data_IF_664964553595
#
_entry.id   IF_664964553595
#
_cell.length_a   1.000
_cell.length_b   1.000
_cell.length_c   1.000
_cell.angle_alpha   90.00
_cell.angle_beta   90.00
_cell.angle_gamma   90.00
#
_symmetry.space_group_name_H-M   'P 1'
#
loop_
_entity.id
_entity.type
_entity.pdbx_description
1 polymer ?
#
# COMPACT_ATOMS: atom_id res chain seq x y z
N UNK A 1 -17.29 -7.23 -8.58
CA UNK A 1 -16.59 -5.50 -8.99
C UNK A 1 -16.04 -5.54 -10.46
N UNK A 2 -16.84 -4.44 -11.25
CA UNK A 2 -16.62 -4.13 -12.48
C UNK A 2 -14.54 -4.42 -12.79
N UNK A 3 -14.68 -4.76 -13.75
CA UNK A 3 -12.96 -5.02 -14.19
C UNK A 3 -12.78 -3.58 -15.11
N UNK A 4 -11.76 -3.00 -15.23
CA UNK A 4 -11.44 -2.02 -15.85
C UNK A 4 -9.84 -2.49 -16.91
N UNK A 5 -9.68 -1.43 -17.92
CA UNK A 5 -8.42 -2.02 -18.43
C UNK A 5 -7.52 -0.60 -17.90
N UNK A 6 -5.99 -0.54 -17.82
CA UNK A 6 -5.39 -0.19 -17.23
C UNK A 6 -4.04 -0.61 -18.52
N UNK A 7 -3.21 0.56 -19.04
CA UNK A 7 -2.28 0.24 -20.55
C UNK A 7 -1.39 0.92 -19.59
N UNK A 8 0.13 0.41 -19.53
CA UNK A 8 1.29 0.80 -19.27
C UNK A 8 1.97 0.33 -20.44
N UNK A 9 3.01 1.19 -20.39
CA UNK A 9 4.46 0.38 -21.34
C UNK A 9 5.47 0.35 -20.10
N UNK A 10 5.84 -1.33 -20.11
CA UNK A 10 6.42 -1.34 -19.97
C UNK A 10 8.07 -1.91 -20.66
N UNK A 11 9.43 -1.58 -19.78
CA UNK A 11 10.51 -2.12 -20.25
C UNK A 11 10.45 -3.54 -21.14
N UNK A 12 11.16 -4.05 -22.16
CA UNK A 12 11.04 -5.35 -23.07
C UNK A 12 11.55 -6.50 -22.04
N UNK A 13 12.62 -6.40 -21.40
CA UNK A 13 13.11 -7.43 -21.12
C UNK A 13 12.66 -7.41 -19.56
N UNK A 14 11.82 -6.60 -18.42
CA UNK A 14 10.42 -6.93 -17.91
C UNK A 14 9.70 -7.77 -18.45
N UNK A 15 9.12 -7.46 -19.18
CA UNK A 15 7.90 -7.97 -20.45
C UNK A 15 8.45 -9.36 -20.35
N UNK A 16 9.70 -9.83 -21.02
CA UNK A 16 10.06 -11.29 -20.61
C UNK A 16 10.27 -11.97 -19.38
N UNK A 17 10.94 -11.13 -18.64
CA UNK A 17 11.42 -12.12 -17.13
C UNK A 17 9.75 -12.19 -16.11
N UNK A 18 8.80 -11.25 -16.04
CA UNK A 18 7.27 -11.60 -16.15
C UNK A 18 6.79 -13.03 -17.11
N UNK A 19 6.95 -12.97 -17.94
CA UNK A 19 6.36 -14.11 -19.00
C UNK A 19 6.48 -15.02 -18.89
N UNK A 20 8.30 -15.45 -18.79
CA UNK A 20 8.55 -16.58 -17.92
C UNK A 20 8.48 -17.09 -16.54
N UNK A 21 8.85 -16.17 -15.62
CA UNK A 21 8.64 -16.44 -14.21
C UNK A 21 6.75 -16.64 -14.15
N UNK A 22 5.71 -16.34 -15.05
CA UNK A 22 4.16 -16.70 -14.49
C UNK A 22 4.21 -17.85 -14.84
N UNK A 23 4.86 -18.50 -16.60
CA UNK A 23 4.94 -19.60 -17.28
C UNK A 23 5.18 -20.85 -16.18
N UNK A 24 6.74 -20.40 -15.58
CA UNK A 24 6.99 -21.54 -14.75
C UNK A 24 6.49 -21.41 -13.41
N UNK A 25 5.72 -20.72 -13.01
CA UNK A 25 5.05 -21.04 -11.54
C UNK A 25 3.44 -20.74 -11.89
N UNK A 26 3.18 -21.31 -13.08
CA UNK A 26 2.07 -21.57 -13.02
C UNK A 26 0.74 -20.98 -13.23
N UNK A 27 1.31 -19.22 -13.08
CA UNK A 27 0.55 -18.14 -12.76
C UNK A 27 0.01 -17.30 -13.81
N UNK A 28 -1.33 -16.35 -14.47
CA UNK A 28 -1.51 -15.42 -15.05
C UNK A 28 -1.44 -14.10 -14.69
N UNK A 29 -0.47 -13.88 -15.50
CA UNK A 29 0.08 -12.26 -15.91
C UNK A 29 -0.79 -11.63 -15.21
N UNK A 30 -1.75 -11.39 -15.60
CA UNK A 30 -2.98 -10.48 -15.21
C UNK A 30 -3.59 -10.04 -13.86
N UNK A 31 -3.96 -11.84 -13.11
CA UNK A 31 -3.62 -11.96 -11.60
C UNK A 31 -2.52 -11.52 -10.88
N UNK A 32 -1.18 -11.61 -11.65
CA UNK A 32 0.04 -11.82 -10.76
C UNK A 32 0.26 -10.10 -10.77
N UNK A 33 0.45 -9.24 -12.04
CA UNK A 33 0.33 -8.05 -11.54
C UNK A 33 -0.92 -6.92 -10.78
N UNK A 34 -2.33 -7.49 -11.19
CA UNK A 34 -3.32 -7.03 -10.10
C UNK A 34 -2.94 -7.24 -8.37
N UNK A 35 -2.44 -8.40 -8.38
CA UNK A 35 -1.69 -8.67 -6.79
C UNK A 35 -0.37 -8.03 -6.47
N UNK A 36 0.79 -7.48 -7.26
CA UNK A 36 1.50 -6.58 -7.41
C UNK A 36 1.38 -5.28 -6.72
N UNK A 37 0.64 -4.82 -7.52
CA UNK A 37 0.28 -3.16 -7.90
C UNK A 37 -0.57 -3.03 -6.32
N UNK A 38 -1.41 -4.03 -6.20
CA UNK A 38 -2.36 -3.79 -4.30
C UNK A 38 -1.18 -4.19 -3.17
N UNK A 39 -0.46 -5.22 -3.19
CA UNK A 39 0.63 -5.26 -2.24
C UNK A 39 1.29 -3.82 -2.12
N UNK A 40 1.98 -2.87 -3.16
CA UNK A 40 2.86 -2.51 -3.87
C UNK A 40 2.13 -0.71 -2.72
N UNK A 41 0.78 -0.70 -3.40
CA UNK A 41 0.20 0.30 -2.81
C UNK A 41 0.26 0.20 -1.13
N UNK A 42 -0.57 -0.96 -0.68
CA UNK A 42 -0.74 -1.37 0.61
C UNK A 42 0.86 -0.95 1.52
N UNK A 43 1.62 -1.11 0.89
CA UNK A 43 3.36 -0.95 1.39
C UNK A 43 3.60 0.55 1.21
N UNK A 44 2.88 1.63 0.16
CA UNK A 44 3.39 2.95 0.73
C UNK A 44 2.29 3.58 1.76
N UNK A 45 1.27 2.97 1.39
CA UNK A 45 0.42 3.15 2.83
C UNK A 45 0.93 3.32 3.85
N UNK A 46 1.10 2.44 4.22
CA UNK A 46 2.03 1.58 5.60
C UNK A 46 3.36 2.58 6.23
N UNK A 47 3.67 2.98 4.86
CA UNK A 47 5.08 3.55 5.25
C UNK A 47 4.78 5.27 5.51
N UNK A 48 3.55 5.56 5.39
CA UNK A 48 3.33 7.48 5.12
C UNK A 48 2.81 7.50 6.22
N UNK A 49 1.96 6.04 7.07
CA UNK A 49 1.26 6.02 8.10
C UNK A 49 2.44 5.64 9.32
N UNK A 50 3.56 4.92 9.19
CA UNK A 50 4.45 4.83 10.00
C UNK A 50 5.06 6.55 10.17
N UNK A 51 5.66 7.28 9.05
CA UNK A 51 6.30 8.27 8.81
C UNK A 51 4.80 9.62 9.90
N UNK A 52 3.78 9.96 9.79
CA UNK A 52 3.20 10.02 9.96
C UNK A 52 2.87 9.75 12.15
N UNK A 53 3.11 8.58 12.21
CA UNK A 53 3.34 7.94 13.69
C UNK A 53 4.63 8.46 14.47
N UNK A 54 5.70 8.71 13.39
CA UNK A 54 6.75 9.04 14.41
C UNK A 54 6.68 10.58 14.47
N UNK A 55 6.37 11.46 13.14
CA UNK A 55 6.22 12.24 13.01
C UNK A 55 5.45 13.28 14.27
N UNK A 56 4.02 12.56 14.45
CA UNK A 56 3.16 12.89 15.52
C UNK A 56 3.35 12.26 17.45
N UNK A 57 4.83 11.39 17.11
CA UNK A 57 5.55 11.08 18.79
C UNK A 57 5.55 12.35 19.07
N UNK A 58 6.23 13.25 18.45
CA UNK A 58 7.25 14.63 18.70
C UNK A 58 6.07 15.31 19.43
N UNK A 59 4.99 15.32 19.13
CA UNK A 59 3.72 16.24 19.77
C UNK A 59 2.88 15.91 21.08
N UNK A 60 3.11 14.39 21.70
CA UNK A 60 3.23 13.32 22.18
C UNK A 60 2.82 14.19 23.78
N UNK A 61 4.14 15.23 23.59
CA UNK A 61 3.84 16.03 25.10
C UNK A 61 2.82 17.72 24.68
N UNK A 62 2.38 17.51 24.03
CA UNK A 62 1.47 18.36 24.28
C UNK A 62 -0.46 17.66 24.37
N UNK A 63 -0.29 16.86 23.95
CA UNK A 63 -1.45 15.83 23.84
C UNK A 63 -1.67 15.68 25.75
N UNK A 64 -3.49 15.76 26.07
CA UNK A 64 -4.32 16.12 26.78
C UNK A 64 -3.77 14.35 27.16
N UNK A 65 -3.77 14.24 28.37
CA UNK A 65 -3.92 12.25 28.94
C UNK A 65 -5.68 12.32 28.48
N UNK A 66 -5.70 11.22 28.18
CA UNK A 66 -6.96 10.41 28.19
C UNK A 66 -7.99 10.68 28.78
N UNK A 67 -8.12 10.81 29.58
CA UNK A 67 -9.32 11.02 31.38
C UNK A 67 -9.70 12.36 31.15
N UNK A 68 -8.68 13.37 30.75
CA UNK A 68 -8.84 14.69 30.45
C UNK A 68 -10.43 15.13 29.49
N UNK A 69 -10.44 13.84 28.88
CA UNK A 69 -11.77 14.40 27.44
C UNK A 69 -12.91 13.92 27.71
N UNK A 70 -13.28 13.64 28.96
CA UNK A 70 -14.64 12.73 29.30
C UNK A 70 -15.27 13.66 29.94
N UNK A 71 -14.76 14.59 30.20
CA UNK A 71 -15.39 16.29 31.10
C UNK A 71 -15.60 16.93 30.26
N UNK A 72 -15.52 16.56 28.87
CA UNK A 72 -15.88 17.96 28.24
C UNK A 72 -16.74 18.02 27.42
N UNK A 73 -17.48 16.82 27.60
CA UNK A 73 -19.23 16.46 26.74
C UNK A 73 -19.74 16.76 27.43
N UNK A 74 -20.34 17.66 27.77
CA UNK A 74 -21.60 18.22 28.75
C UNK A 74 -22.54 19.05 27.73
#
# INVERSE_FOLDING_TARGET
MSKGNYAVKLDRTLLRDLKDFCEEKGYKQGSFVEKALREQMDREELKEDVFDFISLQNQEFLARPFRDYDNTRK
#
